data_IF_126898665927
#
_entry.id   IF_126898665927
#
_cell.length_a   1.000
_cell.length_b   1.000
_cell.length_c   1.000
_cell.angle_alpha   90.00
_cell.angle_beta   90.00
_cell.angle_gamma   90.00
#
_symmetry.space_group_name_H-M   'P 1'
#
loop_
_entity.id
_entity.type
_entity.pdbx_description
1 polymer ?
#
# COMPACT_ATOMS: atom_id res chain seq x y z
N UNK A 1 -6.83 -7.78 -13.46
CA UNK A 1 -6.48 -7.73 -12.57
C UNK A 1 -6.82 -8.43 -11.17
N UNK A 2 -5.98 -8.94 -10.90
CA UNK A 2 -6.44 -10.12 -9.63
C UNK A 2 -5.70 -10.70 -8.08
N UNK A 3 -5.68 -8.92 -7.63
CA UNK A 3 -5.52 -8.76 -6.33
C UNK A 3 -6.88 -9.01 -5.67
N UNK A 4 -6.59 -9.48 -4.47
CA UNK A 4 -7.66 -10.08 -3.07
C UNK A 4 -9.03 -8.69 -3.44
N UNK A 5 -9.02 -7.69 -3.13
CA UNK A 5 -9.91 -6.57 -2.98
C UNK A 5 -10.60 -6.45 -3.86
N UNK A 6 -10.30 -6.50 -5.63
CA UNK A 6 -10.43 -7.09 -6.64
C UNK A 6 -11.75 -7.98 -6.88
N UNK A 7 -11.19 -9.54 -6.59
CA UNK A 7 -12.11 -10.87 -6.35
C UNK A 7 -12.91 -10.35 -5.15
N UNK A 8 -13.00 -9.65 -4.41
CA UNK A 8 -13.75 -9.67 -3.23
C UNK A 8 -15.06 -9.01 -4.02
N UNK A 9 -14.57 -7.59 -4.22
CA UNK A 9 -15.67 -6.78 -4.83
C UNK A 9 -16.25 -7.10 -5.93
N UNK A 10 -15.73 -8.53 -6.72
CA UNK A 10 -16.23 -9.08 -8.43
C UNK A 10 -17.39 -9.77 -7.54
N UNK A 11 -16.88 -10.44 -6.45
CA UNK A 11 -18.07 -11.47 -5.58
C UNK A 11 -19.23 -10.18 -5.10
N UNK A 12 -18.83 -9.21 -4.22
CA UNK A 12 -20.17 -8.11 -3.48
C UNK A 12 -20.74 -7.49 -4.44
N UNK A 13 -20.23 -7.39 -6.30
CA UNK A 13 -20.85 -6.98 -6.92
C UNK A 13 -22.17 -7.67 -7.64
N UNK A 14 -22.10 -9.00 -7.44
CA UNK A 14 -23.23 -9.92 -7.90
C UNK A 14 -23.98 -10.17 -6.59
N UNK A 15 -23.95 -9.62 -5.44
CA UNK A 15 -25.11 -9.59 -4.25
C UNK A 15 -25.77 -8.20 -4.21
N UNK A 16 -25.17 -7.19 -5.18
CA UNK A 16 -25.99 -5.80 -5.32
C UNK A 16 -24.68 -4.54 -4.59
N UNK A 17 -23.41 -5.25 -4.69
CA UNK A 17 -22.60 -4.40 -4.01
C UNK A 17 -22.18 -3.26 -5.38
N UNK A 18 -21.48 -2.03 -4.78
CA UNK A 18 -21.59 -1.10 -5.12
C UNK A 18 -19.99 -1.00 -6.22
N UNK A 19 -19.66 0.04 -7.11
CA UNK A 19 -18.77 0.18 -7.84
C UNK A 19 -17.48 -0.20 -7.13
N UNK A 20 -16.28 -0.69 -7.71
CA UNK A 20 -15.22 -0.56 -6.51
C UNK A 20 -13.36 -0.45 -7.69
N UNK A 21 -12.76 1.23 -7.21
CA UNK A 21 -12.20 1.32 -7.72
C UNK A 21 -10.35 1.40 -7.46
N UNK A 22 -9.56 1.02 -8.15
CA UNK A 22 -8.44 0.79 -7.26
C UNK A 22 -7.27 2.05 -8.46
N UNK A 23 -6.08 2.36 -7.59
CA UNK A 23 -5.02 3.27 -7.85
C UNK A 23 -4.42 2.30 -8.94
N UNK A 24 -4.75 1.25 -10.02
CA UNK A 24 -3.42 1.06 -10.34
C UNK A 24 -2.94 1.34 -11.24
N UNK A 25 -1.26 0.57 -11.45
CA UNK A 25 -0.38 0.84 -12.54
C UNK A 25 -1.19 0.93 -13.73
N UNK A 26 -0.29 1.30 -15.00
CA UNK A 26 -0.44 1.60 -16.53
C UNK A 26 -0.27 0.36 -16.80
N UNK A 27 1.08 -0.54 -16.53
CA UNK A 27 1.20 -1.61 -17.48
C UNK A 27 1.40 -2.67 -15.97
N UNK A 28 2.15 -3.54 -16.39
CA UNK A 28 1.96 -5.01 -15.58
C UNK A 28 3.65 -5.34 -14.25
N UNK A 29 4.73 -4.22 -15.14
CA UNK A 29 5.64 -4.38 -14.39
C UNK A 29 5.65 -3.06 -13.08
N UNK A 30 4.99 -2.33 -13.15
CA UNK A 30 4.24 -1.30 -12.26
C UNK A 30 5.93 -0.31 -12.15
N UNK A 31 6.24 -0.14 -10.63
CA UNK A 31 7.37 0.84 -10.34
C UNK A 31 7.61 0.07 -9.29
N UNK A 32 9.10 -0.07 -8.61
CA UNK A 32 9.70 0.09 -7.71
C UNK A 32 10.00 1.11 -6.96
N UNK A 33 11.01 1.51 -5.48
CA UNK A 33 11.50 2.61 -5.00
C UNK A 33 12.84 2.19 -4.49
N UNK A 34 13.76 2.60 -4.94
CA UNK A 34 15.15 2.50 -3.79
C UNK A 34 15.15 4.02 -3.59
N UNK A 35 15.06 4.01 -2.20
CA UNK A 35 14.36 5.14 -1.78
C UNK A 35 13.63 6.37 -2.42
N UNK A 36 13.58 7.07 -2.41
CA UNK A 36 13.07 7.61 -3.54
C UNK A 36 13.56 8.00 -5.47
N UNK A 37 14.04 7.06 -5.48
CA UNK A 37 14.42 6.61 -7.06
C UNK A 37 13.82 5.47 -7.51
N UNK A 38 12.70 5.81 -8.80
CA UNK A 38 11.73 4.82 -9.28
C UNK A 38 12.84 3.93 -9.91
N UNK A 39 12.53 2.50 -9.76
CA UNK A 39 13.36 1.36 -10.14
C UNK A 39 12.03 0.29 -10.70
N UNK A 40 12.83 -0.60 -11.68
CA UNK A 40 12.05 -1.64 -12.05
C UNK A 40 11.76 -2.14 -10.64
N UNK A 41 10.29 -2.93 -10.78
CA UNK A 41 9.59 -3.96 -9.63
C UNK A 41 10.61 -4.82 -9.75
N UNK A 42 10.43 -5.96 -8.57
CA UNK A 42 11.54 -7.03 -8.85
C UNK A 42 10.38 -8.03 -8.81
N UNK A 43 10.87 -9.41 -10.10
CA UNK A 43 10.72 -10.43 -10.61
C UNK A 43 11.23 -11.47 -10.13
N UNK A 44 10.92 -13.13 -10.03
CA UNK A 44 11.91 -13.95 -10.55
C UNK A 44 12.46 -14.73 -10.97
N UNK A 45 14.12 -14.59 -10.64
CA UNK A 45 14.64 -14.52 -11.70
C UNK A 45 15.83 -15.07 -11.25
N UNK A 46 17.23 -15.58 -12.28
CA UNK A 46 18.25 -16.48 -11.36
C UNK A 46 19.39 -15.14 -11.09
N UNK A 47 19.65 -14.92 -9.59
CA UNK A 47 20.93 -14.13 -9.46
C UNK A 47 21.95 -15.01 -8.79
N UNK A 48 23.29 -14.47 -8.99
CA UNK A 48 24.45 -14.75 -8.55
C UNK A 48 25.08 -14.57 -7.20
N UNK A 49 25.12 -15.31 -6.12
CA UNK A 49 25.76 -15.02 -5.21
C UNK A 49 26.93 -14.86 -4.91
N UNK A 50 27.70 -14.05 -4.01
CA UNK A 50 29.49 -13.60 -3.59
C UNK A 50 29.98 -14.79 -3.57
N UNK A 51 29.67 -16.13 -3.46
CA UNK A 51 30.40 -17.44 -3.33
C UNK A 51 29.94 -17.79 -4.62
N UNK A 52 29.65 -17.42 -5.86
CA UNK A 52 29.39 -17.81 -7.34
C UNK A 52 28.29 -19.06 -7.31
N UNK A 53 27.37 -19.33 -6.20
CA UNK A 53 26.17 -20.16 -6.80
C UNK A 53 24.96 -19.20 -7.21
N UNK A 54 24.03 -19.52 -8.47
CA UNK A 54 23.22 -18.83 -8.74
C UNK A 54 21.80 -20.04 -8.82
N UNK A 55 20.91 -19.05 -7.73
CA UNK A 55 19.42 -19.67 -7.67
C UNK A 55 19.02 -18.51 -7.90
N UNK A 56 17.54 -19.42 -8.08
CA UNK A 56 16.01 -18.24 -8.13
C UNK A 56 15.69 -17.41 -7.15
N UNK A 57 16.28 -16.07 -7.41
CA UNK A 57 16.25 -14.80 -6.47
C UNK A 57 14.67 -13.65 -6.74
N UNK A 58 14.76 -12.95 -5.75
CA UNK A 58 13.97 -11.36 -6.35
C UNK A 58 15.28 -10.36 -7.42
N UNK A 59 15.30 -10.61 -8.42
CA UNK A 59 15.84 -9.79 -9.70
C UNK A 59 15.16 -8.48 -9.87
N UNK A 60 15.87 -7.81 -10.46
CA UNK A 60 15.34 -6.11 -10.78
C UNK A 60 14.76 -6.95 -12.13
N UNK A 61 13.64 -6.55 -12.82
CA UNK A 61 13.42 -6.69 -14.21
C UNK A 61 13.83 -5.84 -15.48
N UNK A 62 14.50 -6.32 -16.16
CA UNK A 62 14.96 -6.06 -17.26
C UNK A 62 14.27 -5.38 -18.12
N UNK A 63 13.47 -4.28 -17.18
CA UNK A 63 12.95 -3.02 -18.19
C UNK A 63 13.41 -1.65 -17.79
N UNK A 64 12.70 -0.65 -18.42
CA UNK A 64 12.83 0.87 -18.07
C UNK A 64 11.45 1.14 -17.50
N UNK A 65 11.22 1.43 -16.32
CA UNK A 65 10.51 2.28 -15.52
C UNK A 65 9.29 3.10 -16.52
N UNK A 66 8.05 2.81 -16.97
CA UNK A 66 7.31 3.41 -17.62
C UNK A 66 6.87 4.84 -16.40
N UNK A 67 7.22 6.35 -17.27
CA UNK A 67 7.17 7.52 -16.29
C UNK A 67 5.57 7.72 -15.93
N UNK A 68 4.75 7.13 -16.87
CA UNK A 68 2.72 7.07 -16.36
C UNK A 68 2.99 6.78 -15.08
N UNK A 69 3.10 5.87 -14.54
CA UNK A 69 3.71 4.67 -13.31
C UNK A 69 3.68 5.51 -12.31
N UNK A 70 4.47 7.20 -12.31
CA UNK A 70 4.76 8.19 -11.37
C UNK A 70 3.94 9.04 -11.61
N UNK A 71 3.14 9.31 -12.39
CA UNK A 71 2.00 10.37 -12.37
C UNK A 71 0.71 10.36 -11.53
N UNK A 72 0.10 11.52 -10.77
CA UNK A 72 -0.73 11.87 -10.14
C UNK A 72 -2.03 10.99 -10.55
N UNK A 73 -2.72 10.34 -10.05
CA UNK A 73 -4.14 9.74 -10.72
C UNK A 73 -5.21 10.43 -9.34
N UNK A 74 -4.93 10.99 -8.54
CA UNK A 74 -5.94 11.70 -7.28
C UNK A 74 -7.45 11.82 -8.00
N UNK A 75 -7.06 12.57 -9.22
CA UNK A 75 -8.27 13.23 -10.10
C UNK A 75 -9.56 11.81 -10.37
N UNK A 76 -9.16 10.65 -10.42
CA UNK A 76 -9.67 9.38 -10.45
C UNK A 76 -10.51 8.56 -9.35
N UNK A 77 -10.28 9.42 -8.14
CA UNK A 77 -10.96 9.04 -7.37
C UNK A 77 -12.25 8.94 -6.96
N UNK A 78 -12.78 8.94 -5.65
CA UNK A 78 -12.11 8.06 -4.38
C UNK A 78 -11.84 7.05 -4.64
N UNK A 79 -10.71 6.74 -4.51
CA UNK A 79 -10.40 4.45 -4.54
C UNK A 79 -10.98 4.01 -3.34
N UNK A 80 -11.42 2.57 -3.29
CA UNK A 80 -11.81 2.08 -2.12
C UNK A 80 -10.35 0.86 -2.06
N UNK A 81 -9.72 1.00 -3.27
CA UNK A 81 -8.26 -0.04 -2.58
C UNK A 81 -7.45 0.87 -2.00
N UNK A 82 -7.37 0.80 -0.88
CA UNK A 82 -6.27 2.30 -0.32
C UNK A 82 -4.66 1.40 0.00
N UNK A 83 -4.43 0.24 0.09
CA UNK A 83 -3.41 -0.45 0.52
C UNK A 83 -2.10 0.12 -0.18
N UNK A 84 -1.13 0.62 0.24
CA UNK A 84 -0.14 1.54 -0.13
C UNK A 84 0.79 0.34 0.73
N UNK A 85 2.18 0.47 -0.33
CA UNK A 85 3.40 -0.61 -0.20
C UNK A 85 4.46 -0.21 1.28
N UNK A 86 5.07 -1.06 1.92
CA UNK A 86 5.54 0.05 3.06
C UNK A 86 4.73 0.46 4.30
N UNK A 87 3.26 0.65 4.44
CA UNK A 87 2.81 1.49 5.09
C UNK A 87 3.23 0.59 6.60
N UNK A 88 3.39 1.37 7.42
CA UNK A 88 2.80 0.94 9.07
C UNK A 88 1.92 0.96 9.49
N UNK A 89 1.04 0.47 10.21
CA UNK A 89 0.07 1.41 11.19
C UNK A 89 0.02 2.57 11.85
N UNK A 90 1.50 2.98 12.31
CA UNK A 90 1.52 4.35 12.87
C UNK A 90 1.70 5.35 11.44
N UNK A 91 1.93 5.17 10.20
CA UNK A 91 1.87 6.15 9.09
C UNK A 91 0.76 5.77 8.71
N UNK A 92 -0.43 5.41 8.95
CA UNK A 92 -1.51 5.99 8.33
C UNK A 92 -2.24 6.91 9.24
N UNK A 93 -1.30 7.73 10.50
CA UNK A 93 -2.51 8.68 10.96
C UNK A 93 -1.54 9.86 10.64
N UNK A 94 -0.15 9.81 9.93
CA UNK A 94 0.68 10.47 9.46
C UNK A 94 0.18 11.60 8.24
N UNK A 95 -0.44 12.88 8.74
CA UNK A 95 -0.93 14.15 7.70
C UNK A 95 0.20 14.11 6.26
N UNK A 96 -0.11 13.95 5.08
CA UNK A 96 0.84 14.46 3.97
C UNK A 96 2.03 13.38 3.82
N UNK A 97 1.29 11.88 4.72
CA UNK A 97 2.27 10.59 4.24
C UNK A 97 2.41 10.49 2.94
N UNK A 98 2.19 10.75 1.86
CA UNK A 98 2.38 10.77 0.37
C UNK A 98 3.24 12.09 -0.30
N UNK A 99 3.70 12.24 0.95
CA UNK A 99 5.00 13.21 0.84
C UNK A 99 7.20 12.01 0.38
N UNK A 100 6.11 11.48 1.63
CA UNK A 100 7.37 10.29 1.55
C UNK A 100 7.07 8.62 1.37
N UNK A 101 6.17 8.77 0.85
CA UNK A 101 5.54 7.47 0.56
C UNK A 101 5.10 7.64 -1.21
N UNK A 102 6.01 7.72 -2.47
CA UNK A 102 5.21 7.53 -3.62
C UNK A 102 4.52 7.20 -4.20
N UNK A 103 3.70 6.04 -3.38
CA UNK A 103 2.41 5.37 -3.66
C UNK A 103 1.45 5.52 -3.89
N UNK A 104 1.46 6.55 -1.99
CA UNK A 104 0.36 6.69 -1.76
C UNK A 104 0.02 8.36 -2.60
N UNK A 105 1.15 9.28 -2.27
CA UNK A 105 1.82 10.87 -3.15
C UNK A 105 0.70 10.44 -4.46
N UNK A 106 0.59 9.39 -5.32
CA UNK A 106 0.19 9.06 -6.36
C UNK A 106 -1.38 9.59 -6.54
N UNK A 107 -2.37 9.07 -5.51
CA UNK A 107 -3.96 8.79 -5.39
C UNK A 107 -4.25 9.87 -4.44
N UNK A 108 -3.57 10.45 -3.74
CA UNK A 108 -3.39 11.18 -2.41
C UNK A 108 -4.82 12.47 -2.76
N UNK A 109 -5.64 12.45 -2.40
CA UNK A 109 -6.65 13.79 -2.75
C UNK A 109 -6.51 15.22 -2.36
N UNK A 110 -5.73 15.07 -1.24
CA UNK A 110 -5.52 16.18 -0.17
C UNK A 110 -3.58 16.53 -0.05
N UNK A 111 -2.91 17.26 -0.44
CA UNK A 111 -1.53 16.99 0.19
C UNK A 111 -1.66 17.02 1.33
N UNK A 112 -1.95 17.21 2.27
CA UNK A 112 -2.93 17.25 3.59
C UNK A 112 -2.93 16.18 4.57
N UNK A 113 -4.00 15.16 3.75
CA UNK A 113 -4.38 14.08 4.37
C UNK A 113 -3.40 12.85 4.62
N UNK A 114 -3.75 12.25 5.75
CA UNK A 114 -3.48 10.79 6.17
C UNK A 114 -4.41 9.54 5.69
N UNK A 115 -3.22 8.66 5.37
CA UNK A 115 -4.21 7.69 5.01
C UNK A 115 -5.52 7.26 5.80
N UNK A 116 -5.98 7.29 6.82
CA UNK A 116 -6.70 7.37 7.70
C UNK A 116 -8.03 8.62 7.20
N UNK A 117 -7.61 9.84 6.60
CA UNK A 117 -8.31 10.53 6.16
C UNK A 117 -8.94 10.21 4.60
N UNK A 118 -7.97 9.66 4.08
CA UNK A 118 -8.46 9.07 2.52
C UNK A 118 -10.07 7.84 2.66
N UNK A 119 -9.61 6.90 3.54
CA UNK A 119 -10.47 5.96 4.02
C UNK A 119 -11.63 6.45 4.30
N UNK A 120 -11.48 7.71 4.88
CA UNK A 120 -12.72 8.36 5.94
C UNK A 120 -13.87 8.82 4.28
N UNK A 121 -13.26 9.25 3.12
CA UNK A 121 -14.09 9.66 1.93
C UNK A 121 -14.24 8.86 1.56
N UNK A 122 -14.49 7.64 1.57
CA UNK A 122 -15.09 6.55 0.63
C UNK A 122 -16.09 5.84 1.62
N UNK A 123 -17.61 6.37 2.12
CA UNK A 123 -18.59 5.74 2.33
C UNK A 123 -18.96 4.20 2.19
N UNK A 124 -17.51 4.05 2.67
CA UNK A 124 -17.99 1.83 2.80
C UNK A 124 -18.68 1.22 3.48
N UNK A 125 -19.24 0.21 3.26
CA UNK A 125 -20.20 -0.23 4.48
C UNK A 125 -19.60 -1.67 5.30
N UNK A 126 -18.27 -1.86 4.28
CA UNK A 126 -17.82 -3.16 4.61
C UNK A 126 -16.10 -2.64 4.32
N UNK A 127 -15.30 -3.51 5.16
CA UNK A 127 -13.91 -3.08 5.26
C UNK A 127 -12.69 -4.48 5.23
N UNK A 128 -12.08 -4.39 4.68
CA UNK A 128 -10.82 -4.90 4.97
C UNK A 128 -9.70 -4.64 5.61
N UNK A 129 -9.46 -4.75 6.62
CA UNK A 129 -7.69 -4.31 7.40
C UNK A 129 -6.65 -5.24 7.17
N UNK A 130 -5.76 -5.12 6.71
CA UNK A 130 -4.59 -5.93 6.76
C UNK A 130 -3.31 -4.99 7.05
N UNK A 131 -2.84 -4.84 7.76
CA UNK A 131 -1.97 -4.02 8.51
C UNK A 131 -1.45 -4.55 9.83
N UNK A 132 0.43 -4.13 9.66
CA UNK A 132 0.98 -4.10 11.03
C UNK A 132 2.45 -5.19 10.72
N UNK A 133 2.28 -5.74 9.55
CA UNK A 133 3.50 -6.20 9.32
C UNK A 133 4.73 -5.49 8.69
N UNK A 134 4.50 -4.42 8.98
CA UNK A 134 5.72 -3.69 8.16
C UNK A 134 6.52 -2.87 9.69
N UNK A 135 5.14 -2.35 10.59
CA UNK A 135 5.81 -2.51 11.64
C UNK A 135 7.29 -2.98 12.38
N UNK A 136 7.26 -4.35 12.42
CA UNK A 136 7.67 -5.40 12.47
C UNK A 136 8.70 -5.55 10.91
N UNK A 137 8.45 -5.66 9.68
CA UNK A 137 9.40 -5.88 8.96
C UNK A 137 10.67 -5.49 8.57
N UNK A 138 11.01 -3.56 9.13
CA UNK A 138 11.64 -3.47 8.65
C UNK A 138 13.15 -3.47 9.75
N UNK A 139 12.72 -4.25 10.88
CA UNK A 139 13.52 -4.22 11.93
C UNK A 139 14.02 -5.57 11.54
N UNK A 140 13.21 -6.54 11.28
CA UNK A 140 13.33 -8.06 10.71
C UNK A 140 14.56 -8.05 9.48
N UNK A 141 14.34 -7.34 8.36
CA UNK A 141 15.07 -7.23 7.25
C UNK A 141 16.42 -6.83 7.31
N UNK A 142 16.69 -5.65 8.46
CA UNK A 142 17.69 -5.10 8.77
C UNK A 142 18.58 -5.53 9.37
N UNK A 143 18.20 -7.21 10.20
CA UNK A 143 19.18 -7.65 11.26
C UNK A 143 18.84 -6.72 13.11
N UNK A 144 18.17 -6.00 12.77
CA UNK A 144 17.79 -5.56 13.95
C UNK A 144 18.20 -4.15 14.17
N UNK A 145 18.73 -3.42 13.00
CA UNK A 145 19.84 -2.35 12.89
C UNK A 145 18.48 -1.58 13.43
N UNK A 146 17.67 -1.24 12.29
CA UNK A 146 16.18 -0.53 12.66
C UNK A 146 15.70 -0.80 13.41
N UNK A 147 15.07 0.34 13.90
CA UNK A 147 13.76 0.35 15.42
C UNK A 147 12.41 -0.13 14.71
N UNK A 148 12.10 -1.40 15.96
CA UNK A 148 10.83 -2.25 15.93
C UNK A 148 9.95 -0.62 16.41
N UNK A 149 8.80 -1.18 15.64
CA UNK A 149 7.62 0.23 16.03
C UNK A 149 7.28 -0.59 17.56
N UNK A 150 7.14 0.51 18.71
CA UNK A 150 7.00 0.14 20.92
C UNK A 150 5.26 -0.39 20.46
N UNK A 151 4.99 -0.95 20.80
CA UNK A 151 3.66 -1.93 20.89
C UNK A 151 2.52 -0.75 21.47
N UNK A 152 3.05 -0.09 22.32
CA UNK A 152 1.94 1.07 22.68
C UNK A 152 1.32 1.71 21.84
N UNK A 153 3.01 2.34 20.89
CA UNK A 153 2.47 3.07 19.41
C UNK A 153 1.64 2.61 18.59
N UNK A 154 2.02 1.03 18.47
CA UNK A 154 1.23 0.62 17.52
C UNK A 154 -0.41 0.13 17.97
N UNK A 155 -0.46 -0.35 19.14
CA UNK A 155 -1.79 -0.56 20.09
C UNK A 155 -2.56 0.92 19.57
N UNK A 156 -1.93 1.94 19.70
CA UNK A 156 -2.83 3.23 20.08
C UNK A 156 -3.18 3.68 18.24
N UNK A 157 -2.37 3.14 17.29
CA UNK A 157 -2.27 3.38 16.13
C UNK A 157 -3.47 2.60 15.59
N UNK A 158 -3.55 1.46 16.16
CA UNK A 158 -4.68 0.35 15.61
C UNK A 158 -5.53 0.85 16.67
N UNK A 159 -5.95 1.12 17.55
CA UNK A 159 -7.50 1.20 18.44
C UNK A 159 -7.75 2.87 17.66
N UNK A 160 -6.59 3.76 17.32
CA UNK A 160 -7.71 5.08 16.45
C UNK A 160 -8.32 4.55 14.70
N UNK A 161 -7.22 4.08 14.20
CA UNK A 161 -8.28 2.96 13.20
C UNK A 161 -9.10 2.49 12.72
N UNK A 162 -9.18 1.41 13.61
CA UNK A 162 -10.43 0.64 14.27
C UNK A 162 -11.55 1.16 14.45
N UNK A 163 -11.74 2.22 15.77
CA UNK A 163 -12.11 3.48 16.06
C UNK A 163 -13.15 4.29 15.12
N UNK A 164 -11.94 4.23 14.16
CA UNK A 164 -12.43 5.70 13.12
C UNK A 164 -13.04 4.37 11.55
N UNK A 165 -12.64 3.62 11.60
CA UNK A 165 -13.37 2.89 10.55
C UNK A 165 -14.84 1.90 10.81
N UNK A 166 -15.19 1.91 12.20
CA UNK A 166 -16.21 1.48 12.86
C UNK A 166 -17.53 2.64 13.34
N UNK A 167 -16.66 3.30 13.43
CA UNK A 167 -17.91 5.07 13.41
C UNK A 167 -19.19 4.75 12.47
N UNK A 168 -18.84 4.37 11.48
CA UNK A 168 -20.34 4.72 10.32
C UNK A 168 -20.79 3.69 10.89
N UNK A 169 -22.66 4.00 10.70
CA UNK A 169 -23.18 2.96 11.57
C UNK A 169 -23.74 2.24 10.44
N UNK A 170 -23.52 2.18 9.05
CA UNK A 170 -23.83 1.53 8.25
C UNK A 170 -22.24 0.31 7.75
N UNK A 171 -21.09 0.51 8.66
CA UNK A 171 -20.46 -0.80 8.33
C UNK A 171 -20.51 -1.93 9.21
N UNK A 172 -20.65 -3.00 8.07
CA UNK A 172 -21.03 -4.55 9.15
C UNK A 172 -20.20 -5.41 9.30
#
# INVERSE_FOLDING_TARGET
ENSYPNILATQFKKAGGGEFKQPLMVDDYGVGFDGLQPVPKLVLGYDTDCLGNTDLAPVRADVEVNPENLLPINEQGPFNNIGVPGLRAVDALIPGYGVVNPYYGRFMSDGQNSILDEVTTVNGTFFTLWLGQNDILSYATSGGVNPIVPVEDFTAAMQTIINTLTTNPDVK
#
